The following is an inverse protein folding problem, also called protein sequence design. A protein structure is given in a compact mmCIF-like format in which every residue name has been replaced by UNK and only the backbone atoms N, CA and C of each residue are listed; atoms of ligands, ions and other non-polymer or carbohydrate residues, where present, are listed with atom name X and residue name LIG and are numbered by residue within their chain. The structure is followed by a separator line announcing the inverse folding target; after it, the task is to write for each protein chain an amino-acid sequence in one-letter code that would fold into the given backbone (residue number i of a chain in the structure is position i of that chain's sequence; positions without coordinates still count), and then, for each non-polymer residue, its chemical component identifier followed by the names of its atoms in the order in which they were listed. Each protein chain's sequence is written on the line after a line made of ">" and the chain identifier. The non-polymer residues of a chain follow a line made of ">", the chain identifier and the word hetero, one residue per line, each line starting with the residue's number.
data_IF_819333154914
#
_entry.id   IF_819333154914
#
_cell.length_a   1.000
_cell.length_b   1.000
_cell.length_c   1.000
_cell.angle_alpha   90.00
_cell.angle_beta   90.00
_cell.angle_gamma   90.00
#
_symmetry.space_group_name_H-M   'P 1'
#
loop_
_entity.id
_entity.type
_entity.pdbx_description
1 polymer ?
#
# COMPACT_ATOMS: atom_id res chain seq x y z
N UNK A 1 -9.46 13.82 19.83
CA UNK A 1 -9.27 14.63 18.77
C UNK A 1 -8.13 15.71 19.29
N UNK A 2 -7.96 16.72 19.87
CA UNK A 2 -6.42 17.61 19.97
C UNK A 2 -5.19 16.48 20.21
N UNK A 3 -5.10 15.69 21.04
CA UNK A 3 -4.12 15.01 22.01
C UNK A 3 -3.87 14.04 20.84
N UNK A 4 -4.91 13.28 20.16
CA UNK A 4 -4.09 12.19 18.98
C UNK A 4 -3.38 13.10 17.98
N UNK A 5 -3.46 14.31 17.47
CA UNK A 5 -3.40 14.98 16.28
C UNK A 5 -1.46 15.48 17.24
N UNK A 6 -1.70 15.85 18.46
CA UNK A 6 -0.13 16.02 19.24
C UNK A 6 0.59 15.04 18.61
N UNK A 7 0.33 14.13 19.38
CA UNK A 7 1.18 12.64 19.38
C UNK A 7 1.31 12.08 17.69
N UNK A 8 0.48 12.51 16.98
CA UNK A 8 0.75 12.12 15.76
C UNK A 8 2.10 13.08 14.91
N UNK A 9 1.96 14.36 15.70
CA UNK A 9 2.51 15.44 15.15
C UNK A 9 3.89 15.10 15.67
N UNK A 10 3.93 14.56 16.44
CA UNK A 10 5.40 14.25 17.67
C UNK A 10 5.86 13.09 17.16
N UNK A 11 4.45 12.14 16.66
CA UNK A 11 5.79 10.83 16.10
C UNK A 11 6.50 11.27 14.32
N UNK A 12 5.76 11.70 14.17
CA UNK A 12 6.45 12.30 12.41
C UNK A 12 7.41 13.02 12.89
N UNK A 13 7.28 14.16 13.68
CA UNK A 13 9.04 14.48 14.06
C UNK A 13 9.71 13.54 14.62
N UNK A 14 9.65 12.82 15.34
CA UNK A 14 10.28 11.37 15.78
C UNK A 14 10.97 10.61 14.38
N UNK A 15 10.45 10.08 13.94
CA UNK A 15 10.29 9.30 12.39
C UNK A 15 10.81 10.03 11.40
N UNK A 16 10.99 11.54 11.30
CA UNK A 16 11.99 12.43 10.44
C UNK A 16 13.29 12.34 11.18
N UNK A 17 13.59 12.43 12.81
CA UNK A 17 14.96 12.47 13.36
C UNK A 17 15.71 11.38 13.27
N UNK A 18 15.36 10.27 12.83
CA UNK A 18 15.59 9.22 13.20
C UNK A 18 16.46 8.69 11.35
N UNK A 19 17.53 9.23 11.35
CA UNK A 19 18.25 9.08 10.30
C UNK A 19 19.47 7.52 10.55
N UNK A 20 19.51 7.69 11.91
CA UNK A 20 20.13 6.23 12.33
C UNK A 20 19.29 5.14 12.76
N UNK A 21 19.76 3.64 12.40
CA UNK A 21 19.44 2.42 12.92
C UNK A 21 19.51 2.68 14.71
N UNK A 22 18.27 2.76 15.58
CA UNK A 22 18.52 2.61 16.88
C UNK A 22 17.50 1.61 16.82
N UNK A 23 18.44 0.33 17.47
CA UNK A 23 17.59 -0.46 18.54
C UNK A 23 17.16 -0.56 19.87
N UNK A 24 15.88 -1.01 19.83
CA UNK A 24 14.87 -0.89 21.12
C UNK A 24 15.13 -2.17 21.74
N UNK A 25 16.06 -2.93 22.89
CA UNK A 25 16.27 -4.00 23.03
C UNK A 25 16.65 -4.82 22.06
N UNK A 26 16.47 -6.20 21.89
CA UNK A 26 16.82 -7.22 21.11
C UNK A 26 15.38 -7.22 19.96
N UNK A 27 14.29 -6.87 20.02
CA UNK A 27 12.97 -7.00 19.34
C UNK A 27 12.72 -6.15 18.43
N UNK A 28 12.84 -4.91 19.41
CA UNK A 28 12.39 -3.90 18.45
C UNK A 28 13.35 -2.84 17.88
N UNK A 29 13.07 -2.45 16.54
CA UNK A 29 13.81 -1.33 15.79
C UNK A 29 13.55 -0.24 15.12
N UNK A 30 14.10 1.15 15.60
CA UNK A 30 13.11 2.38 14.64
C UNK A 30 14.66 2.66 14.01
N UNK A 31 13.53 2.20 13.14
CA UNK A 31 14.47 2.60 11.54
C UNK A 31 13.30 3.82 10.81
N UNK A 32 13.96 4.82 9.97
CA UNK A 32 13.07 5.53 8.91
C UNK A 32 12.55 4.75 8.37
N UNK A 33 12.69 3.68 7.39
CA UNK A 33 11.16 2.68 7.10
C UNK A 33 10.80 1.83 7.89
N UNK A 34 10.71 1.38 9.17
CA UNK A 34 9.68 0.87 10.09
C UNK A 34 9.15 2.57 10.33
N UNK A 35 9.52 3.16 11.13
CA UNK A 35 8.70 4.30 11.55
C UNK A 35 7.58 5.14 10.58
N UNK A 36 7.84 5.17 9.24
CA UNK A 36 7.52 5.57 7.92
C UNK A 36 6.29 4.90 7.71
N UNK A 37 6.28 3.37 7.83
CA UNK A 37 5.53 2.84 7.54
C UNK A 37 4.18 2.57 8.42
N UNK A 38 4.82 2.62 9.91
CA UNK A 38 4.13 2.20 11.26
C UNK A 38 3.14 3.47 11.11
N UNK A 39 3.39 4.86 10.46
CA UNK A 39 2.95 5.47 10.81
C UNK A 39 1.17 5.84 9.90
N UNK A 40 1.48 5.05 8.92
CA UNK A 40 0.37 4.55 8.15
C UNK A 40 -1.17 4.00 8.82
N UNK A 41 -0.13 3.27 9.58
CA UNK A 41 -1.20 1.74 10.53
C UNK A 41 -1.84 3.08 11.66
N UNK A 42 -1.37 3.38 12.18
CA UNK A 42 -1.34 4.23 13.35
C UNK A 42 -2.26 5.10 12.64
N UNK A 43 -2.23 6.36 11.37
CA UNK A 43 -3.07 7.13 11.50
C UNK A 43 -4.63 6.31 10.92
N UNK A 44 -4.65 5.49 9.95
CA UNK A 44 -5.84 5.23 9.19
C UNK A 44 -6.34 4.33 10.27
N UNK A 45 -5.46 3.81 12.15
CA UNK A 45 -6.63 3.66 12.84
C UNK A 45 -6.96 4.65 13.56
N UNK A 46 -6.54 5.63 13.51
CA UNK A 46 -7.09 7.05 14.43
C UNK A 46 -8.52 7.24 13.72
N UNK A 47 -8.20 7.58 12.33
CA UNK A 47 -9.31 7.53 11.35
C UNK A 47 -10.62 6.86 11.29
N UNK A 48 -10.43 4.99 11.48
CA UNK A 48 -11.17 4.19 11.67
C UNK A 48 -12.18 4.84 12.73
N UNK A 49 -11.63 5.21 14.14
CA UNK A 49 -12.25 5.11 15.35
C UNK A 49 -13.05 6.56 15.58
N UNK A 50 -12.58 7.16 14.52
CA UNK A 50 -13.37 8.47 14.99
C UNK A 50 -14.26 8.32 13.67
N UNK A 51 -14.44 8.05 12.36
CA UNK A 51 -15.09 7.98 11.46
C UNK A 51 -16.32 6.63 11.14
N UNK A 52 -15.23 5.67 11.19
CA UNK A 52 -15.84 4.45 10.96
C UNK A 52 -16.67 3.39 11.65
N UNK A 53 -16.24 4.00 13.09
CA UNK A 53 -16.60 2.90 14.26
C UNK A 53 -18.10 2.87 14.71
N UNK A 54 -19.05 3.75 14.32
CA UNK A 54 -20.22 3.43 14.39
C UNK A 54 -20.79 2.99 13.37
N UNK A 55 -20.53 2.71 11.98
CA UNK A 55 -21.05 1.86 10.98
C UNK A 55 -20.89 0.25 10.94
N UNK A 56 -19.98 -0.54 11.68
CA UNK A 56 -18.91 -1.41 12.13
C UNK A 56 -19.88 -2.43 12.87
N UNK A 57 -19.97 -3.80 13.11
CA UNK A 57 -20.38 -4.70 14.09
C UNK A 57 -18.92 -4.63 14.50
N UNK A 58 -18.97 -4.69 16.57
CA UNK A 58 -18.03 -4.63 17.03
C UNK A 58 -17.17 -5.49 16.93
N UNK A 59 -17.44 -6.65 16.65
CA UNK A 59 -16.17 -7.62 16.29
C UNK A 59 -15.23 -7.38 15.07
N UNK A 60 -15.80 -6.87 14.01
CA UNK A 60 -14.99 -6.14 13.30
C UNK A 60 -14.21 -5.29 13.58
N UNK A 61 -14.43 -4.21 14.16
CA UNK A 61 -13.82 -3.06 14.94
C UNK A 61 -12.54 -3.81 15.76
N UNK A 62 -12.59 -4.59 16.41
CA UNK A 62 -11.73 -5.24 17.24
C UNK A 62 -10.80 -6.30 16.17
N UNK A 63 -11.31 -6.72 15.62
CA UNK A 63 -10.47 -7.92 14.59
C UNK A 63 -9.28 -6.77 13.72
N UNK A 64 -10.17 -5.52 13.28
CA UNK A 64 -9.14 -4.81 12.74
C UNK A 64 -8.24 -3.76 13.65
N UNK A 65 -8.75 -3.47 14.22
CA UNK A 65 -7.43 -3.25 15.89
C UNK A 65 -6.60 -3.77 16.10
N UNK A 66 -6.82 -5.13 16.28
CA UNK A 66 -5.73 -6.12 16.28
C UNK A 66 -4.91 -6.25 15.38
N UNK A 67 -5.76 -6.39 14.21
CA UNK A 67 -4.89 -6.18 12.63
C UNK A 67 -3.66 -5.05 12.80
N UNK A 68 -4.27 -3.88 12.76
CA UNK A 68 -3.61 -2.61 13.08
C UNK A 68 -2.18 -2.16 13.97
N UNK A 69 -2.86 -3.37 15.26
CA UNK A 69 -1.60 -3.45 15.97
C UNK A 69 -0.22 -4.32 15.53
N UNK A 70 -1.03 -5.43 15.35
CA UNK A 70 0.34 -6.65 15.26
C UNK A 70 1.16 -5.66 13.59
N UNK A 71 0.15 -4.91 12.76
CA UNK A 71 1.26 -4.52 11.91
C UNK A 71 2.03 -3.27 12.13
N UNK A 72 2.06 -2.80 13.05
CA UNK A 72 2.90 -1.63 13.82
C UNK A 72 4.00 -2.57 14.35
N UNK A 73 3.56 -3.57 15.09
CA UNK A 73 4.69 -4.61 15.42
C UNK A 73 5.78 -4.63 14.35
N UNK A 74 5.08 -5.86 13.58
CA UNK A 74 5.48 -5.95 12.21
C UNK A 74 6.68 -5.07 11.68
N UNK A 75 6.13 -3.83 11.51
CA UNK A 75 7.16 -2.62 11.00
C UNK A 75 8.34 -2.41 11.83
N UNK A 76 8.01 -2.10 12.92
CA UNK A 76 9.30 -2.43 13.98
C UNK A 76 10.11 -3.75 14.52
N UNK A 77 9.56 -4.44 13.88
CA UNK A 77 10.62 -6.00 14.52
C UNK A 77 11.85 -5.88 13.78
N UNK A 78 12.94 -6.40 15.10
CA UNK A 78 14.24 -6.22 14.70
C UNK A 78 14.50 -7.98 14.31
N UNK A 79 13.79 -8.93 15.32
CA UNK A 79 13.71 -10.30 15.62
C UNK A 79 12.99 -10.81 14.00
N UNK A 80 13.76 -11.57 13.33
CA UNK A 80 12.83 -12.27 12.38
C UNK A 80 11.63 -13.19 12.59
N UNK A 81 11.55 -13.54 13.85
CA UNK A 81 10.69 -14.52 13.80
C UNK A 81 9.66 -13.86 14.85
N UNK A 82 9.57 -12.91 15.67
CA UNK A 82 8.42 -11.54 15.38
C UNK A 82 8.48 -11.20 14.53
N UNK A 83 8.68 -10.89 13.55
CA UNK A 83 8.46 -10.59 12.25
C UNK A 83 7.52 -11.35 11.78
N UNK A 84 7.61 -12.17 11.26
CA UNK A 84 7.34 -13.56 10.73
C UNK A 84 5.85 -13.97 11.19
N UNK A 85 5.71 -13.61 12.74
CA UNK A 85 4.56 -13.92 14.06
C UNK A 85 3.27 -13.05 13.48
N UNK A 86 4.14 -11.54 13.81
CA UNK A 86 3.49 -10.30 13.78
C UNK A 86 2.68 -10.11 12.08
N UNK A 87 3.66 -10.37 11.64
CA UNK A 87 2.83 -10.28 10.00
C UNK A 87 1.62 -11.17 9.65
N UNK A 88 1.85 -12.52 10.30
CA UNK A 88 0.47 -13.62 9.99
C UNK A 88 -0.31 -13.00 10.88
N UNK A 89 -0.58 -12.42 12.05
CA UNK A 89 -1.16 -11.94 12.85
C UNK A 89 -2.06 -10.76 12.44
N UNK A 90 -1.47 -9.69 11.59
CA UNK A 90 -1.67 -8.77 10.99
C UNK A 90 -2.37 -9.29 9.76
N UNK A 91 -2.68 -10.24 9.08
CA UNK A 91 -3.44 -10.62 7.79
C UNK A 91 -4.58 -11.15 8.28
N UNK A 92 -4.30 -12.28 9.20
CA UNK A 92 -5.37 -13.68 9.61
C UNK A 92 -6.68 -12.48 10.21
N UNK A 93 -6.41 -11.68 10.85
CA UNK A 93 -7.53 -11.18 11.62
C UNK A 93 -8.72 -10.73 9.98
N UNK A 94 -7.71 -9.77 9.27
CA UNK A 94 -8.16 -9.26 8.34
C UNK A 94 -9.27 -10.00 7.10
N UNK A 95 -8.43 -11.54 6.83
CA UNK A 95 -9.24 -12.73 6.17
C UNK A 95 -10.66 -12.93 7.36
N UNK A 96 -10.50 -12.69 8.36
CA UNK A 96 -11.76 -13.34 8.93
C UNK A 96 -12.97 -11.84 8.56
N UNK A 97 -12.39 -10.90 9.18
CA UNK A 97 -13.24 -9.57 8.79
C UNK A 97 -13.83 -9.88 7.34
N UNK A 98 -13.69 -10.17 6.61
CA UNK A 98 -14.07 -10.32 4.84
C UNK A 98 -14.68 -11.32 4.94
N UNK A 99 -14.71 -12.30 5.99
CA UNK A 99 -16.41 -13.41 5.55
C UNK A 99 -17.20 -12.57 6.31
N UNK A 100 -17.24 -11.77 7.34
CA UNK A 100 -17.94 -11.53 8.53
C UNK A 100 -18.57 -10.21 8.11
N UNK A 101 -18.17 -9.37 7.48
CA UNK A 101 -18.16 -7.86 6.88
C UNK A 101 -18.79 -7.60 5.37
N UNK A 102 -18.36 -8.27 4.74
CA UNK A 102 -18.60 -8.31 3.02
C UNK A 102 -20.21 -8.79 2.86
N UNK A 103 -20.99 -7.70 2.56
CA UNK A 103 -22.23 -8.02 2.01
C UNK A 103 -22.49 -9.21 1.03
N UNK A 104 -21.50 -9.25 -0.02
CA UNK A 104 -21.55 -9.82 -1.92
C UNK A 104 -21.13 -11.80 -1.45
N UNK A 105 -21.51 -11.86 -2.31
CA UNK A 105 -22.15 -13.01 -2.26
C UNK A 105 -21.02 -14.76 -2.44
N UNK A 106 -19.76 -13.81 -3.72
CA UNK A 106 -18.75 -14.60 -3.76
C UNK A 106 -17.80 -14.37 -2.93
N UNK A 107 -17.92 -13.70 -1.53
CA UNK A 107 -16.73 -13.70 -0.57
C UNK A 107 -16.35 -14.64 0.09
N UNK A 108 -17.16 -15.59 0.25
CA UNK A 108 -16.84 -17.20 0.13
C UNK A 108 -14.92 -17.58 -0.57
N UNK A 109 -14.97 -17.21 -2.02
CA UNK A 109 -14.19 -17.55 -2.94
C UNK A 109 -13.21 -16.58 -2.64
N UNK A 110 -13.06 -15.34 -2.23
CA UNK A 110 -12.53 -14.62 -1.90
C UNK A 110 -11.70 -15.24 -0.59
N UNK A 111 -12.22 -15.22 0.42
CA UNK A 111 -11.65 -16.27 1.10
C UNK A 111 -10.67 -17.31 1.42
N UNK A 112 -11.34 -18.19 0.20
CA UNK A 112 -10.32 -19.52 -0.10
C UNK A 112 -9.02 -18.96 -0.63
N UNK A 113 -9.44 -17.73 -1.75
CA UNK A 113 -7.95 -17.31 -2.47
C UNK A 113 -7.42 -17.02 -1.47
N UNK A 114 -7.64 -15.92 -0.73
CA UNK A 114 -6.89 -15.11 0.16
C UNK A 114 -6.01 -16.41 1.11
N UNK A 115 -6.80 -17.34 1.88
CA UNK A 115 -6.30 -18.01 2.75
C UNK A 115 -5.65 -19.05 1.87
N UNK A 116 -5.54 -19.60 1.41
CA UNK A 116 -4.53 -20.61 0.12
C UNK A 116 -3.13 -19.82 -0.27
N UNK A 117 -3.72 -18.58 -0.42
CA UNK A 117 -2.49 -17.93 -0.44
C UNK A 117 -1.69 -17.72 0.51
N UNK A 118 -2.45 -17.45 1.99
CA UNK A 118 -1.54 -17.23 3.04
C UNK A 118 -1.02 -18.26 3.74
N UNK A 119 -1.79 -19.38 3.12
CA UNK A 119 -1.24 -21.13 4.08
C UNK A 119 -0.10 -21.37 3.46
N UNK A 120 0.07 -21.00 1.50
CA UNK A 120 1.15 -21.84 0.56
C UNK A 120 2.17 -20.93 0.69
N UNK A 121 2.23 -19.99 1.11
CA UNK A 121 3.17 -18.97 1.25
C UNK A 121 3.81 -19.35 2.30
N UNK A 122 2.59 -18.85 3.49
CA UNK A 122 3.79 -18.67 4.95
C UNK A 122 4.16 -19.49 5.41
N UNK A 123 4.35 -20.69 5.15
CA UNK A 123 5.09 -22.36 5.58
C UNK A 123 6.25 -21.97 4.86
N UNK A 124 6.65 -21.99 3.71
CA UNK A 124 8.00 -21.75 2.92
C UNK A 124 8.73 -21.00 3.45
N UNK A 125 7.73 -19.74 3.77
CA UNK A 125 8.48 -18.19 4.31
C UNK A 125 9.06 -18.86 5.56
N UNK A 126 8.51 -19.34 6.57
CA UNK A 126 8.66 -19.59 7.47
C UNK A 126 10.34 -20.48 7.99
N UNK A 127 10.27 -21.41 6.97
CA UNK A 127 11.30 -22.18 7.14
C UNK A 127 12.68 -21.88 6.32
N UNK A 128 12.57 -21.00 5.40
CA UNK A 128 13.67 -19.96 4.65
C UNK A 128 14.14 -18.78 5.94
N UNK A 129 12.80 -18.39 6.66
CA UNK A 129 13.81 -17.66 7.49
C UNK A 129 14.64 -18.47 8.83
N UNK A 130 13.71 -19.67 9.38
CA UNK A 130 14.58 -20.42 10.04
C UNK A 130 15.73 -20.85 9.50
N UNK A 131 16.44 -21.02 8.36
CA UNK A 131 17.15 -21.28 7.86
C UNK A 131 18.15 -20.94 7.43
N UNK A 132 17.84 -19.38 7.17
CA UNK A 132 18.77 -18.50 7.47
C UNK A 132 19.34 -17.94 8.81
N UNK A 133 18.47 -18.21 9.69
CA UNK A 133 18.68 -17.78 11.31
C UNK A 133 20.01 -18.85 11.76
N UNK A 134 19.82 -20.14 11.51
CA UNK A 134 20.19 -20.90 11.56
C UNK A 134 21.83 -21.22 11.33
N UNK A 135 21.69 -20.48 10.01
CA UNK A 135 22.95 -19.82 9.31
C UNK A 135 23.89 -18.80 9.83
N UNK A 136 22.92 -18.11 10.07
CA UNK A 136 23.65 -16.56 11.20
C UNK A 136 23.85 -16.84 12.54
N UNK A 137 23.00 -17.91 13.51
CA UNK A 137 23.34 -18.35 14.37
C UNK A 137 22.81 -17.59 15.67
N UNK A 138 21.88 -16.23 14.61
CA UNK A 138 20.88 -15.25 15.46
C UNK A 138 19.79 -15.06 15.30
N UNK A 139 18.76 -14.17 15.55
CA UNK A 139 17.59 -14.35 15.05
C UNK A 139 17.28 -12.31 14.49
N UNK A 140 18.19 -11.73 15.09
CA UNK A 140 18.39 -10.27 14.36
C UNK A 140 18.47 -9.81 12.89
N UNK A 141 17.51 -9.02 12.50
CA UNK A 141 17.50 -9.09 10.78
C UNK A 141 18.88 -8.27 10.69
N UNK A 142 19.81 -7.55 11.51
CA UNK A 142 21.15 -7.27 10.92
C UNK A 142 22.06 -7.73 10.56
N UNK A 143 21.75 -8.82 10.15
CA UNK A 143 22.41 -9.94 8.86
C UNK A 143 23.51 -9.40 7.65
N UNK A 144 24.54 -9.14 8.13
CA UNK A 144 25.16 -9.53 6.91
C UNK A 144 26.42 -10.31 6.38
N UNK A 145 26.90 -11.82 7.68
CA UNK A 145 27.80 -12.10 8.01
C UNK A 145 27.37 -13.82 7.35
N UNK A 146 28.40 -14.35 6.49
CA UNK A 146 28.21 -15.95 6.06
C UNK A 146 26.83 -16.26 5.22
N UNK A 147 26.26 -15.29 4.58
CA UNK A 147 25.80 -15.64 2.66
C UNK A 147 26.21 -15.15 1.22
N UNK A 148 27.64 -14.68 2.00
CA UNK A 148 28.53 -14.26 0.32
C UNK A 148 28.67 -15.48 -0.59
N UNK A 149 27.64 -15.80 -1.40
CA UNK A 149 27.97 -17.21 -2.07
C UNK A 149 26.79 -17.59 -3.10
N UNK A 150 27.44 -18.62 -3.82
CA UNK A 150 25.86 -19.00 -4.58
C UNK A 150 25.00 -19.70 -3.75
N UNK A 151 25.02 -20.06 -2.50
CA UNK A 151 23.88 -20.51 -1.72
C UNK A 151 23.17 -19.35 -1.01
N UNK A 152 23.63 -18.22 -0.66
CA UNK A 152 23.13 -17.15 -0.41
C UNK A 152 22.04 -16.44 -1.34
N UNK A 153 22.70 -16.17 -2.95
CA UNK A 153 21.66 -15.84 -3.62
C UNK A 153 20.68 -16.93 -4.44
N UNK A 154 20.65 -17.86 -4.24
CA UNK A 154 19.55 -18.66 -4.19
C UNK A 154 18.84 -18.99 -3.11
N UNK A 155 18.89 -18.50 -1.97
CA UNK A 155 18.27 -18.43 -0.76
C UNK A 155 17.27 -16.59 -1.30
N UNK A 156 18.21 -15.87 -1.35
CA UNK A 156 17.53 -14.75 -1.53
C UNK A 156 16.65 -14.13 -2.99
N UNK A 157 16.75 -15.54 -4.03
CA UNK A 157 16.13 -15.55 -5.05
C UNK A 157 14.76 -16.49 -4.67
N UNK A 158 14.35 -17.22 -3.62
CA UNK A 158 13.57 -17.80 -2.79
C UNK A 158 12.63 -16.96 -2.31
N UNK A 159 13.41 -16.20 -1.71
CA UNK A 159 12.67 -15.42 -0.39
C UNK A 159 12.12 -14.24 -1.54
N UNK A 160 12.67 -13.72 -2.43
CA UNK A 160 12.18 -12.93 -3.34
C UNK A 160 10.72 -13.72 -3.94
N UNK A 161 10.93 -14.56 -4.53
CA UNK A 161 9.82 -15.10 -4.90
C UNK A 161 8.73 -15.42 -3.53
N UNK A 162 8.69 -15.51 -2.26
CA UNK A 162 8.09 -15.85 -1.70
C UNK A 162 7.65 -14.45 -1.42
N UNK A 163 8.46 -13.41 -1.18
CA UNK A 163 7.70 -12.06 -0.54
C UNK A 163 7.13 -11.54 -2.31
N UNK A 164 7.15 -11.66 -2.99
CA UNK A 164 6.66 -10.95 -4.33
C UNK A 164 5.69 -11.46 -4.61
N UNK A 165 5.05 -13.00 -3.80
CA UNK A 165 3.60 -13.30 -4.00
C UNK A 165 2.96 -12.55 -2.74
N UNK A 166 3.77 -12.25 -1.83
CA UNK A 166 2.90 -11.04 -1.11
C UNK A 166 2.96 -9.56 -0.91
N UNK A 167 3.32 -9.10 -1.82
CA UNK A 167 3.59 -7.67 -2.26
C UNK A 167 2.73 -7.58 -4.07
N UNK A 168 1.62 -8.78 -4.34
CA UNK A 168 1.23 -9.08 -5.42
C UNK A 168 1.91 -9.23 -6.98
N UNK A 169 3.48 -9.26 -7.00
CA UNK A 169 4.65 -9.01 -7.89
C UNK A 169 4.00 -10.46 -8.95
N UNK A 170 4.16 -10.04 -9.95
CA UNK A 170 4.15 -10.86 -11.12
C UNK A 170 4.78 -12.30 -11.27
N UNK A 171 4.10 -13.57 -11.34
CA UNK A 171 2.47 -13.83 -11.83
C UNK A 171 1.49 -13.73 -10.74
N UNK A 172 1.91 -13.54 -9.55
CA UNK A 172 1.18 -13.93 -8.19
C UNK A 172 0.27 -12.78 -7.54
N UNK A 173 -0.40 -12.29 -9.00
CA UNK A 173 -1.28 -10.87 -8.56
C UNK A 173 -2.82 -11.32 -8.69
N UNK A 174 -3.11 -12.24 -9.26
CA UNK A 174 -4.39 -12.96 -9.44
C UNK A 174 -5.51 -12.24 -8.38
N UNK A 175 -5.28 -12.78 -7.05
CA UNK A 175 -5.54 -12.46 -5.35
C UNK A 175 -6.02 -11.14 -5.23
N UNK A 176 -5.20 -10.18 -5.82
CA UNK A 176 -5.55 -9.24 -5.47
C UNK A 176 -6.62 -8.43 -5.44
N UNK A 177 -7.26 -8.05 -6.98
CA UNK A 177 -8.37 -7.99 -7.63
C UNK A 177 -9.40 -7.98 -7.43
N UNK A 178 -9.73 -9.67 -7.47
CA UNK A 178 -10.85 -10.58 -6.67
C UNK A 178 -11.13 -10.21 -4.83
N UNK A 179 -9.90 -10.10 -4.30
CA UNK A 179 -10.41 -10.14 -2.86
C UNK A 179 -10.83 -8.19 -2.59
N UNK A 180 -10.29 -7.47 -3.29
CA UNK A 180 -10.67 -6.43 -3.15
C UNK A 180 -12.58 -5.59 -3.73
N UNK A 181 -12.51 -6.86 -4.94
CA UNK A 181 -13.91 -7.00 -5.33
C UNK A 181 -14.73 -6.91 -3.69
N UNK A 182 -14.75 -8.39 -2.85
CA UNK A 182 -15.38 -9.05 -2.63
C UNK A 182 -15.75 -8.39 -1.52
N UNK A 183 -14.07 -7.73 -0.89
CA UNK A 183 -14.26 -7.13 0.39
C UNK A 183 -14.92 -6.06 0.99
N UNK A 184 -15.40 -5.71 2.06
CA UNK A 184 -15.73 -4.81 2.33
C UNK A 184 -15.01 -3.41 2.22
N UNK A 185 -15.34 -1.79 2.17
CA UNK A 185 -14.70 -1.11 1.50
C UNK A 185 -13.79 -0.93 2.48
N UNK A 186 -13.98 -1.02 4.03
CA UNK A 186 -13.20 -0.84 5.08
C UNK A 186 -12.13 -1.68 5.09
N UNK A 187 -12.57 -2.90 4.54
CA UNK A 187 -11.60 -4.21 4.85
C UNK A 187 -10.23 -3.98 3.29
N UNK A 188 -10.96 -3.51 2.38
CA UNK A 188 -9.89 -2.92 1.44
C UNK A 188 -8.88 -1.75 1.96
N UNK A 189 -9.79 -0.73 2.65
CA UNK A 189 -8.88 0.19 3.08
C UNK A 189 -7.48 -0.01 3.99
N UNK A 190 -7.63 -1.16 4.52
CA UNK A 190 -6.66 -2.04 5.31
C UNK A 190 -5.71 -3.01 4.50
N UNK A 191 -5.81 -3.76 3.54
CA UNK A 191 -5.65 -4.26 2.64
C UNK A 191 -4.44 -3.76 1.64
N UNK A 192 -4.99 -2.70 1.07
CA UNK A 192 -4.17 -1.38 0.08
C UNK A 192 -3.29 -0.51 1.00
N UNK A 193 -3.58 -0.04 2.41
CA UNK A 193 -3.00 0.58 3.56
C UNK A 193 -1.52 -0.11 3.69
N UNK A 194 -2.04 -0.86 4.71
CA UNK A 194 -0.59 -1.26 5.05
C UNK A 194 -0.25 -3.18 4.78
N UNK A 195 -1.63 -3.56 4.22
CA UNK A 195 -0.65 -5.20 4.42
C UNK A 195 -0.09 -5.40 3.08
N UNK A 196 -0.07 -4.56 1.94
CA UNK A 196 0.97 -4.59 0.95
C UNK A 196 2.27 -4.11 1.22
N UNK A 197 2.28 -3.27 2.08
CA UNK A 197 3.50 -2.60 2.29
C UNK A 197 4.42 -3.11 3.39
N UNK A 198 3.50 -4.27 4.19
CA UNK A 198 4.38 -5.52 5.20
C UNK A 198 4.72 -6.33 4.12
N UNK A 199 4.76 -6.58 2.73
CA UNK A 199 5.53 -7.24 1.93
C UNK A 199 7.01 -6.52 1.56
N UNK A 200 6.55 -5.38 1.38
CA UNK A 200 7.82 -4.22 1.09
C UNK A 200 8.61 -4.16 1.95
N UNK A 201 8.34 -4.10 3.20
CA UNK A 201 9.43 -3.99 4.64
C UNK A 201 10.25 -5.34 4.51
N UNK A 202 9.35 -6.72 4.65
CA UNK A 202 10.02 -7.93 4.49
C UNK A 202 11.10 -7.87 3.54
N UNK A 203 10.90 -7.43 2.14
CA UNK A 203 11.88 -7.56 0.96
C UNK A 203 12.50 -6.28 0.98
N UNK A 204 12.93 -5.25 1.99
CA UNK A 204 13.91 -4.80 2.40
C UNK A 204 14.80 -5.03 3.45
N UNK A 205 14.17 -5.61 3.92
CA UNK A 205 15.18 -6.25 5.42
C UNK A 205 15.40 -8.08 4.81
N UNK A 206 14.51 -8.49 4.13
CA UNK A 206 15.21 -9.77 4.36
C UNK A 206 16.29 -10.30 2.30
N UNK A 207 15.48 -9.37 1.49
CA UNK A 207 16.08 -10.18 0.46
C UNK A 207 17.03 -8.86 -0.42
N UNK A 208 17.03 -7.94 -0.33
CA UNK A 208 18.49 -6.61 -0.56
C UNK A 208 19.13 -6.75 -0.20
N UNK A 209 19.78 -7.49 1.05
CA UNK A 209 20.97 -8.32 1.34
C UNK A 209 21.60 -9.17 0.43
N UNK A 210 20.54 -10.17 -0.10
CA UNK A 210 21.31 -11.26 -0.88
C UNK A 210 20.81 -11.62 -2.41
N UNK A 211 20.51 -10.23 -2.88
CA UNK A 211 20.10 -9.91 -4.61
C UNK A 211 21.55 -9.07 -4.88
N UNK A 212 22.46 -9.66 -5.64
CA UNK A 212 23.16 -8.53 -6.72
C UNK A 212 23.03 -9.20 -8.00
N UNK A 213 22.81 -7.90 -8.91
CA UNK A 213 22.59 -7.32 -10.14
C UNK A 213 20.91 -7.60 -10.57
N UNK A 214 20.22 -6.43 -10.23
CA UNK A 214 18.98 -5.84 -10.22
C UNK A 214 18.26 -5.54 -11.47
N UNK A 215 19.49 -4.98 -12.66
CA UNK A 215 18.97 -4.35 -13.77
C UNK A 215 18.26 -4.64 -14.70
N UNK A 216 17.70 -6.32 -14.64
CA UNK A 216 16.77 -7.00 -16.00
C UNK A 216 15.37 -7.00 -14.61
N UNK A 217 15.66 -7.69 -13.65
CA UNK A 217 14.32 -7.33 -12.80
C UNK A 217 13.92 -6.31 -12.30
N UNK A 218 14.46 -5.60 -12.71
CA UNK A 218 13.73 -3.61 -12.77
C UNK A 218 13.63 -3.18 -14.13
N UNK A 219 14.03 -3.53 -15.13
CA UNK A 219 13.05 -3.29 -16.26
C UNK A 219 11.96 -4.30 -16.84
N UNK A 220 11.93 -5.70 -16.26
CA UNK A 220 10.68 -6.41 -16.30
C UNK A 220 9.15 -5.88 -15.36
N UNK A 221 9.25 -5.54 -14.02
CA UNK A 221 8.78 -5.29 -12.95
C UNK A 221 7.90 -3.93 -13.56
N UNK A 222 8.75 -3.00 -14.08
CA UNK A 222 8.51 -1.95 -14.67
C UNK A 222 7.59 -1.84 -15.82
N UNK A 223 7.79 -2.70 -17.13
CA UNK A 223 6.97 -3.00 -17.94
C UNK A 223 6.05 -3.87 -17.59
N UNK A 224 5.99 -4.53 -16.66
CA UNK A 224 4.96 -5.57 -15.70
C UNK A 224 3.71 -4.45 -15.16
N UNK A 225 4.49 -3.40 -14.57
CA UNK A 225 3.68 -2.41 -13.91
C UNK A 225 2.80 -1.42 -15.17
N UNK A 226 3.11 -1.03 -16.31
CA UNK A 226 2.67 -0.86 -17.05
C UNK A 226 1.59 -1.18 -17.83
N UNK A 227 1.82 -2.69 -18.31
CA UNK A 227 0.85 -3.65 -18.10
C UNK A 227 -0.52 -3.65 -17.66
N UNK A 228 -0.29 -3.94 -16.64
CA UNK A 228 -1.43 -3.96 -15.08
C UNK A 228 -2.35 -2.21 -15.49
N UNK A 229 -1.57 -1.60 -15.40
CA UNK A 229 -2.26 -0.17 -15.30
C UNK A 229 -2.82 -0.01 -16.90
N UNK A 230 -2.49 -0.54 -17.50
CA UNK A 230 -3.85 -0.60 -19.45
C UNK A 230 -4.58 -1.72 -19.34
N UNK A 231 -4.24 -2.42 -18.06
CA UNK A 231 -5.82 -3.35 -17.86
C UNK A 231 -6.37 -2.70 -17.68
N UNK A 232 -6.28 -1.81 -16.51
CA UNK A 232 -7.39 -1.06 -15.72
C UNK A 232 -8.60 -0.37 -16.59
N UNK A 233 -7.98 -0.03 -17.96
CA UNK A 233 -8.78 0.99 -18.52
C UNK A 233 -10.19 -0.23 -19.20
N UNK A 234 -10.03 -1.45 -19.05
CA UNK A 234 -11.48 -2.37 -19.34
C UNK A 234 -11.71 -2.89 -18.79
N UNK A 235 -11.51 -2.10 -16.51
CA UNK A 235 -12.45 -2.69 -16.02
C UNK A 235 -13.50 -1.48 -15.57
N UNK A 236 -14.79 -2.46 -15.62
CA UNK A 236 -15.78 -1.29 -15.42
C UNK A 236 -16.45 -0.96 -13.94
N UNK A 237 -15.64 -2.01 -12.89
CA UNK A 237 -15.78 -2.16 -11.50
C UNK A 237 -14.69 -1.22 -10.98
N UNK A 238 -15.62 0.06 -10.05
CA UNK A 238 -14.94 1.20 -9.08
C UNK A 238 -13.60 0.56 -8.30
N UNK A 239 -14.05 -0.35 -7.84
CA UNK A 239 -13.09 -1.00 -6.77
C UNK A 239 -11.68 -2.15 -7.24
N UNK A 240 -12.49 -2.60 -8.34
CA UNK A 240 -11.68 -3.90 -9.37
C UNK A 240 -10.37 -2.62 -9.91
N UNK A 241 -11.16 -1.49 -10.48
CA UNK A 241 -10.16 -0.88 -11.16
C UNK A 241 -9.50 -0.20 -10.51
N UNK A 242 -9.32 -0.04 -8.97
CA UNK A 242 -8.67 0.76 -8.11
C UNK A 242 -7.30 -0.17 -7.92
N UNK A 243 -8.08 -1.63 -7.51
CA UNK A 243 -7.29 -2.60 -6.99
C UNK A 243 -6.22 -3.18 -7.92
N UNK A 244 -6.87 -2.78 -9.64
CA UNK A 244 -5.24 -3.24 -10.36
C UNK A 244 -4.79 -1.96 -10.53
N UNK A 245 -4.99 -0.51 -10.58
CA UNK A 245 -3.71 0.83 -10.33
C UNK A 245 -2.63 0.85 -9.34
N UNK A 246 -3.75 0.29 -8.04
CA UNK A 246 -2.88 0.51 -6.41
C UNK A 246 -1.99 -0.93 -7.31
N UNK A 247 -2.01 -1.78 -7.51
CA UNK A 247 -1.06 -3.21 -8.39
C UNK A 247 -0.33 -2.66 -9.23
N UNK A 248 -0.43 -1.38 -10.54
CA UNK A 248 0.22 -1.11 -11.27
C UNK A 248 1.03 -0.09 -10.26
N UNK A 249 0.78 0.65 -9.28
CA UNK A 249 1.80 1.49 -8.62
C UNK A 249 2.63 0.73 -7.49
N UNK A 250 2.44 -0.14 -6.89
CA UNK A 250 2.82 -0.68 -5.66
C UNK A 250 4.22 -1.28 -6.38
N UNK A 251 3.89 -2.08 -7.58
CA UNK A 251 5.47 -2.25 -8.46
C UNK A 251 6.71 -1.43 -8.27
N UNK A 252 6.02 -0.13 -8.02
CA UNK A 252 7.17 1.10 -8.36
C UNK A 252 7.93 1.42 -7.21
N UNK A 253 7.31 0.82 -6.00
CA UNK A 253 7.80 1.07 -4.64
C UNK A 253 9.31 -0.26 -4.63
N UNK A 254 8.56 -1.42 -5.13
CA UNK A 254 9.64 -2.22 -5.26
C UNK A 254 10.97 -2.32 -6.06
N UNK A 255 10.96 -1.54 -7.39
CA UNK A 255 11.68 -0.89 -8.23
C UNK A 255 12.50 0.01 -7.38
N UNK A 256 11.55 0.97 -6.79
CA UNK A 256 12.61 1.95 -5.52
C UNK A 256 13.93 1.07 -5.17
N UNK A 257 13.03 0.30 -4.21
CA UNK A 257 13.71 -0.48 -3.34
C UNK A 257 15.06 -1.39 -3.94
N UNK A 258 14.76 -1.89 -5.39
CA UNK A 258 15.99 -2.87 -6.14
C UNK A 258 17.05 -2.04 -6.59
N UNK A 259 16.65 -0.39 -7.51
CA UNK A 259 18.11 0.49 -7.45
C UNK A 259 17.96 0.87 -6.23
N UNK A 260 17.87 1.29 -5.17
CA UNK A 260 18.53 1.85 -4.20
C UNK A 260 19.65 1.16 -3.92
N UNK A 261 20.99 1.56 -3.45
CA UNK A 261 22.04 1.11 -3.00
C UNK A 261 21.75 1.61 -1.41
N UNK A 262 21.65 0.48 -0.85
CA UNK A 262 21.81 0.74 1.55
C UNK A 262 20.51 1.60 1.80
N UNK A 263 20.35 2.27 2.76
CA UNK A 263 19.41 2.63 3.38
C UNK A 263 18.71 4.00 2.75
N UNK A 264 19.14 4.40 1.44
CA UNK A 264 18.65 5.56 1.09
C UNK A 264 17.52 5.33 -0.13
N UNK A 265 16.36 4.13 0.42
CA UNK A 265 15.44 3.92 -0.19
C UNK A 265 14.02 4.41 -0.40
N UNK A 266 13.91 4.97 -1.41
CA UNK A 266 12.95 6.27 -1.37
C UNK A 266 11.13 5.52 -1.48
N UNK A 267 11.55 4.38 -1.38
CA UNK A 267 10.48 3.28 -1.34
C UNK A 267 9.14 3.51 -0.54
N UNK A 268 9.92 3.61 1.12
CA UNK A 268 8.94 3.94 2.22
C UNK A 268 8.04 5.17 1.94
N UNK A 269 8.75 6.40 1.49
CA UNK A 269 7.92 7.61 0.88
C UNK A 269 6.65 6.99 -0.50
N UNK A 270 7.23 6.77 -1.04
CA UNK A 270 6.04 5.66 -2.47
C UNK A 270 5.64 4.96 -1.55
N UNK A 271 5.32 4.44 -0.55
CA UNK A 271 4.50 3.83 0.20
C UNK A 271 3.47 3.87 0.86
N UNK A 272 4.09 5.07 1.62
CA UNK A 272 3.56 6.11 2.59
C UNK A 272 2.33 6.90 1.47
N UNK A 273 2.92 7.65 0.61
CA UNK A 273 1.34 8.70 0.07
C UNK A 273 0.69 7.61 -0.97
N UNK A 274 1.30 6.53 -1.76
CA UNK A 274 0.25 5.06 -2.05
C UNK A 274 -0.88 4.63 -1.27
N UNK A 275 -0.47 4.50 0.32
CA UNK A 275 -1.24 4.22 1.19
C UNK A 275 -2.48 5.30 1.63
N UNK A 276 -2.16 6.70 1.52
CA UNK A 276 -2.79 7.91 1.71
C UNK A 276 -3.45 7.74 0.45
N UNK A 277 -3.07 7.92 -0.76
CA UNK A 277 -4.23 7.91 -2.15
C UNK A 277 -4.81 6.56 -1.61
N UNK A 278 -4.77 5.54 -1.84
CA UNK A 278 -5.61 4.47 -1.95
C UNK A 278 -6.70 4.25 -1.34
N UNK A 279 -6.23 4.88 0.66
CA UNK A 279 -7.19 4.64 1.47
C UNK A 279 -8.52 5.76 1.33
N UNK A 280 -7.89 6.79 0.69
CA UNK A 280 -8.56 8.28 0.26
C UNK A 280 -9.76 7.48 -1.01
N UNK A 281 -9.45 6.72 -1.94
CA UNK A 281 -10.20 6.55 -3.13
C UNK A 281 -11.18 5.21 -3.06
N UNK A 282 -10.32 4.46 -2.01
CA UNK A 282 -11.53 3.46 -1.56
C UNK A 282 -12.89 3.93 -0.55
N UNK A 283 -12.58 5.34 0.31
CA UNK A 283 -13.35 5.83 1.25
C UNK A 283 -14.52 6.69 -0.01
N UNK A 284 -13.84 6.94 -0.95
CA UNK A 284 -14.91 7.76 -1.99
C UNK A 284 -15.45 7.34 -2.46
N UNK A 285 -15.10 5.89 -3.19
CA UNK A 285 -15.85 4.80 -3.60
C UNK A 285 -16.97 4.36 -3.09
N UNK A 286 -16.43 4.35 -1.61
CA UNK A 286 -17.75 4.10 -0.38
C UNK A 286 -18.61 5.06 -0.34
N UNK A 287 -18.59 6.21 -0.01
CA UNK A 287 -19.66 7.09 -0.81
C UNK A 287 -20.62 6.98 -1.95
N UNK A 288 -19.34 6.70 -2.76
CA UNK A 288 -20.29 6.93 -4.26
C UNK A 288 -21.53 5.59 -4.19
N UNK A 289 -20.80 4.48 -3.96
CA UNK A 289 -21.38 3.63 -3.73
C UNK A 289 -23.06 3.10 -2.91
N UNK A 290 -22.69 3.95 -1.60
CA UNK A 290 -23.67 4.44 -0.35
C UNK A 290 -25.00 5.41 -1.25
N UNK A 291 -24.30 6.20 -2.26
CA UNK A 291 -25.54 7.17 -2.83
C UNK A 291 -26.18 6.02 -3.65
N UNK A 292 -25.26 5.52 -4.94
CA UNK A 292 -25.97 5.31 -6.19
C UNK A 292 -26.09 4.17 -6.07
N UNK A 293 -26.05 3.04 -5.11
CA UNK A 293 -26.05 1.41 -4.62
C UNK A 293 -25.44 0.37 -5.71
N UNK A 294 -24.83 1.32 -6.75
CA UNK A 294 -23.92 0.26 -7.95
C UNK A 294 -22.25 0.94 -7.81
N UNK A 295 -21.32 0.24 -7.93
CA UNK A 295 -20.10 -0.33 -8.41
C UNK A 295 -19.84 0.29 -9.70
N UNK A 296 -20.21 0.33 -10.83
CA UNK A 296 -20.09 0.87 -12.01
C UNK A 296 -19.83 1.83 -12.33
N UNK A 297 -18.60 2.23 -13.14
CA UNK A 297 -18.51 3.23 -13.16
C UNK A 297 -19.46 4.49 -14.53
N UNK A 298 -19.84 3.38 -15.22
CA UNK A 298 -21.14 3.73 -16.26
C UNK A 298 -22.34 4.21 -15.41
N UNK A 299 -22.43 3.58 -13.91
CA UNK A 299 -23.64 4.18 -13.56
C UNK A 299 -23.31 5.45 -12.30
N UNK A 300 -22.29 5.36 -12.36
CA UNK A 300 -21.42 6.64 -11.44
C UNK A 300 -21.71 7.75 -12.15
N UNK A 301 -21.53 7.40 -13.66
CA UNK A 301 -21.35 9.14 -14.80
C UNK A 301 -22.53 9.17 -14.99
N UNK A 302 -23.87 8.54 -15.08
CA UNK A 302 -24.86 8.35 -15.47
C UNK A 302 -26.28 9.29 -14.57
N UNK A 303 -25.21 8.89 -13.01
CA UNK A 303 -26.24 9.55 -12.20
C UNK A 303 -26.47 10.77 -11.70
N UNK A 304 -25.09 11.82 -11.83
CA UNK A 304 -25.28 12.90 -12.20
C UNK A 304 -25.31 14.01 -11.38
N UNK A 305 -25.37 13.19 -10.05
CA UNK A 305 -26.10 13.94 -8.50
C UNK A 305 -24.73 13.91 -7.88
N UNK A 306 -23.72 14.41 -7.91
CA UNK A 306 -22.50 13.88 -7.33
C UNK A 306 -22.77 15.89 -7.15
N UNK A 307 -22.46 16.32 -5.78
CA UNK A 307 -22.37 17.60 -5.17
C UNK A 307 -20.69 18.17 -5.57
N UNK A 308 -21.07 19.24 -6.16
CA UNK A 308 -19.35 20.06 -5.96
C UNK A 308 -18.21 19.68 -5.05
N UNK A 309 -19.09 20.11 -3.48
CA UNK A 309 -17.77 19.63 -2.85
C UNK A 309 -17.37 18.17 -2.79
N UNK A 310 -18.10 16.61 -3.00
CA UNK A 310 -17.73 15.67 -3.53
C UNK A 310 -16.58 15.42 -4.86
N UNK A 311 -17.41 16.06 -5.67
CA UNK A 311 -16.49 16.13 -6.93
C UNK A 311 -15.14 16.96 -6.34
N UNK A 312 -14.59 17.97 -5.65
CA UNK A 312 -13.94 18.10 -5.20
C UNK A 312 -12.90 17.31 -4.88
N UNK A 313 -13.60 16.46 -3.99
CA UNK A 313 -12.86 15.02 -2.89
C UNK A 313 -12.13 14.02 -3.93
N UNK A 314 -13.38 13.63 -4.57
CA UNK A 314 -12.73 12.83 -5.44
C UNK A 314 -11.71 13.41 -6.43
N UNK A 315 -11.70 14.94 -7.52
CA UNK A 315 -10.66 14.88 -7.81
C UNK A 315 -9.58 15.18 -7.27
N UNK A 316 -9.19 15.76 -5.94
CA UNK A 316 -7.95 15.57 -5.20
C UNK A 316 -7.57 13.93 -4.94
N UNK A 317 -8.44 13.02 -4.72
CA UNK A 317 -8.03 11.93 -4.27
C UNK A 317 -7.88 11.12 -5.82
N UNK A 318 -8.27 11.57 -6.83
CA UNK A 318 -7.77 10.78 -8.36
C UNK A 318 -6.43 11.60 -8.91
N UNK A 319 -6.00 12.85 -8.43
CA UNK A 319 -4.94 13.48 -8.65
C UNK A 319 -3.81 12.96 -7.78
N UNK A 320 -4.01 12.88 -6.81
CA UNK A 320 -3.18 12.24 -5.68
C UNK A 320 -2.59 10.70 -6.57
N UNK A 321 -3.68 10.28 -6.58
CA UNK A 321 -3.24 8.83 -7.16
C UNK A 321 -2.48 9.07 -8.73
N UNK A 322 -3.13 10.12 -9.26
CA UNK A 322 -2.03 10.26 -10.73
C UNK A 322 -0.77 10.59 -10.54
N UNK A 323 -0.35 10.74 -9.44
CA UNK A 323 0.80 11.52 -8.85
C UNK A 323 1.30 12.86 -9.12
N UNK A 324 0.06 13.63 -9.24
CA UNK A 324 0.14 15.00 -9.66
C UNK A 324 1.28 16.00 -8.36
N UNK A 325 2.04 17.13 -9.40
CA UNK A 325 2.59 17.74 -7.96
C UNK A 325 1.46 18.61 -7.35
N UNK A 326 1.82 18.56 -5.81
CA UNK A 326 3.01 18.37 -4.65
C UNK A 326 2.23 17.43 -4.02
N UNK A 327 2.00 16.11 -4.77
CA UNK A 327 1.86 14.76 -4.36
C UNK A 327 3.08 14.08 -3.39
N UNK A 328 2.83 13.30 -2.48
CA UNK A 328 4.07 12.37 -1.90
C UNK A 328 4.65 11.36 -2.93
N UNK A 329 3.59 10.69 -3.55
CA UNK A 329 3.95 9.91 -5.14
C UNK A 329 5.13 10.72 -6.47
N UNK A 330 4.50 12.18 -6.44
CA UNK A 330 5.25 12.48 -7.59
C UNK A 330 6.38 12.58 -6.89
N UNK A 331 7.37 13.49 -5.65
CA UNK A 331 8.80 13.24 -5.37
C UNK A 331 9.15 11.94 -5.03
N UNK A 332 8.68 11.08 -4.65
CA UNK A 332 9.11 9.82 -4.34
C UNK A 332 9.38 9.04 -6.21
N UNK A 333 8.64 9.19 -7.26
CA UNK A 333 8.98 8.73 -8.41
C UNK A 333 9.90 9.71 -8.99
N UNK A 334 9.73 10.95 -9.00
CA UNK A 334 10.83 11.77 -9.41
C UNK A 334 12.65 11.08 -8.48
N UNK A 335 12.47 10.91 -7.17
CA UNK A 335 14.01 10.46 -6.38
C UNK A 335 13.87 9.02 -7.23
N UNK A 336 13.32 8.14 -7.17
CA UNK A 336 13.31 6.93 -7.89
C UNK A 336 13.80 6.59 -9.48
N UNK A 337 13.54 7.44 -10.51
CA UNK A 337 13.77 8.01 -11.27
C UNK A 337 15.48 8.69 -11.76
N UNK A 338 15.65 9.54 -10.56
CA UNK A 338 17.06 10.17 -10.31
C UNK A 338 18.05 8.38 -9.91
N UNK A 339 17.57 7.77 -8.78
CA UNK A 339 18.36 6.36 -8.63
C UNK A 339 18.71 5.63 -10.20
N UNK A 340 17.39 6.03 -11.49
CA UNK A 340 17.60 5.19 -12.40
C UNK A 340 18.92 5.81 -13.33
N UNK A 341 19.59 6.63 -13.53
CA UNK A 341 20.09 7.27 -14.25
C UNK A 341 21.51 6.47 -15.00
N UNK A 342 21.71 5.52 -14.29
CA UNK A 342 22.68 4.50 -14.46
C UNK A 342 22.44 4.21 -16.07
N UNK A 343 21.18 3.65 -16.65
CA UNK A 343 20.72 2.65 -17.59
C UNK A 343 19.47 3.39 -18.60
N UNK A 344 19.77 3.65 -19.90
CA UNK A 344 18.99 4.53 -20.68
C UNK A 344 17.67 3.32 -20.58
N UNK A 345 17.87 2.26 -20.82
CA UNK A 345 16.75 1.34 -20.62
C UNK A 345 15.23 1.50 -19.61
N UNK A 346 15.86 1.65 -18.58
CA UNK A 346 15.01 1.60 -17.15
C UNK A 346 14.56 3.02 -17.40
N UNK A 347 15.54 4.49 -17.53
CA UNK A 347 15.13 5.31 -17.65
C UNK A 347 13.93 5.08 -19.18
N UNK A 348 13.61 5.22 -20.02
CA UNK A 348 12.59 4.80 -21.09
C UNK A 348 11.39 4.18 -20.13
N UNK A 349 11.94 2.88 -19.97
CA UNK A 349 10.31 2.59 -19.13
C UNK A 349 9.57 2.92 -18.37
N UNK A 350 10.88 3.71 -17.31
CA UNK A 350 10.04 4.45 -16.13
C UNK A 350 9.06 5.84 -16.78
N UNK A 351 9.62 6.32 -17.72
CA UNK A 351 9.18 7.61 -18.32
C UNK A 351 7.74 7.01 -19.19
N UNK A 352 7.81 5.87 -19.81
CA UNK A 352 6.45 5.09 -20.50
C UNK A 352 5.28 4.86 -19.22
N UNK A 353 6.17 4.21 -17.80
CA UNK A 353 5.56 4.26 -16.52
C UNK A 353 4.58 5.18 -16.11
N UNK A 354 5.58 6.93 -16.04
CA UNK A 354 4.96 7.70 -15.23
C UNK A 354 3.91 8.63 -16.29
N UNK A 355 4.08 8.44 -17.48
CA UNK A 355 3.16 8.75 -19.05
C UNK A 355 1.65 7.63 -18.34
N UNK A 356 1.65 6.89 -18.18
CA UNK A 356 0.41 5.59 -18.37
C UNK A 356 -0.26 5.94 -16.93
N UNK A 357 0.73 5.66 -16.18
CA UNK A 357 0.28 6.24 -14.55
C UNK A 357 -0.68 7.13 -13.92
N UNK A 358 0.07 8.67 -14.71
CA UNK A 358 -0.80 9.72 -14.54
C UNK A 358 -1.93 9.75 -15.14
N UNK A 359 -2.11 9.13 -16.50
CA UNK A 359 -2.93 9.58 -17.71
C UNK A 359 -4.31 8.98 -17.24
N UNK A 360 -4.09 7.57 -16.55
CA UNK A 360 -5.76 6.79 -16.09
C UNK A 360 -6.28 7.54 -15.27
N UNK A 361 -5.88 7.51 -14.38
CA UNK A 361 -6.89 8.66 -13.33
C UNK A 361 -7.44 9.58 -13.67
N UNK A 362 -6.30 10.13 -14.69
CA UNK A 362 -6.96 11.89 -15.01
C UNK A 362 -8.29 11.81 -16.26
N UNK A 363 -7.78 10.58 -16.95
CA UNK A 363 -9.15 10.04 -17.85
C UNK A 363 -10.14 10.27 -17.65
N UNK A 364 -10.30 9.46 -16.07
CA UNK A 364 -11.49 9.32 -15.63
C UNK A 364 -11.93 10.46 -14.81
N UNK A 365 -11.00 11.10 -13.99
CA UNK A 365 -11.04 12.66 -13.86
C UNK A 365 -12.51 12.95 -14.76
N UNK A 366 -11.41 13.22 -15.90
CA UNK A 366 -12.32 13.81 -17.04
C UNK A 366 -13.39 13.76 -17.40
N UNK A 367 -13.77 12.53 -17.15
CA UNK A 367 -15.20 11.38 -17.48
C UNK A 367 -16.28 11.88 -16.42
N UNK A 368 -15.88 11.97 -14.93
CA UNK A 368 -16.59 12.54 -13.97
C UNK A 368 -17.04 13.88 -14.05
N UNK A 369 -16.12 14.58 -14.39
CA UNK A 369 -16.17 15.99 -14.76
C UNK A 369 -17.47 16.37 -16.06
N UNK A 370 -16.81 15.70 -16.80
CA UNK A 370 -18.15 16.09 -18.01
C UNK A 370 -19.41 15.16 -17.75
N UNK A 371 -19.00 14.38 -17.32
CA UNK A 371 -20.79 14.12 -16.84
C UNK A 371 -21.49 14.54 -15.61
N UNK A 372 -21.02 14.88 -14.96
CA UNK A 372 -21.56 16.08 -14.10
C UNK A 372 -22.16 17.28 -14.10
N UNK A 373 -21.91 17.45 -15.55
CA UNK A 373 -21.88 19.15 -16.06
C UNK A 373 -23.85 19.80 -15.93
N UNK A 374 -24.85 19.22 -14.94
CA UNK A 374 -26.14 19.25 -15.53
C UNK A 374 -26.98 19.67 -13.97
N UNK A 375 -26.16 19.01 -13.14
CA UNK A 375 -27.09 18.70 -11.30
C UNK A 375 -26.52 19.57 -10.61
N UNK A 376 -27.83 20.35 -9.81
CA UNK A 376 -28.00 20.91 -8.64
C UNK A 376 -28.49 19.79 -7.43
N UNK A 377 -27.74 18.72 -7.00
CA UNK A 377 -28.03 17.51 -6.22
C UNK A 377 -27.30 18.27 -5.14
N UNK A 378 -28.72 17.54 -3.76
CA UNK A 378 -28.62 18.22 -2.27
C UNK A 378 -27.07 18.06 -1.82
N UNK A 379 -26.41 18.45 -1.33
CA UNK A 379 -24.87 18.61 -0.95
C UNK A 379 -24.30 17.12 0.05
N UNK A 380 -23.69 16.07 -1.03
CA UNK A 380 -23.29 15.37 -0.21
C UNK A 380 -22.51 16.32 1.53
N UNK A 381 -23.05 15.49 2.56
CA UNK A 381 -22.24 16.41 3.82
C UNK A 381 -20.81 17.30 3.88
N UNK A 382 -20.67 17.77 4.19
CA UNK A 382 -19.39 19.01 4.01
C UNK A 382 -17.86 18.70 4.68
N UNK A 383 -18.40 16.90 5.39
CA UNK A 383 -17.37 16.68 5.84
C UNK A 383 -16.58 15.39 5.57
N UNK A 384 -17.30 15.38 3.79
CA UNK A 384 -15.26 14.47 2.71
C UNK A 384 -14.95 15.48 2.65
N UNK A 385 -15.46 16.60 2.57
CA UNK A 385 -14.58 17.93 1.70
C UNK A 385 -13.24 18.01 2.65
N UNK A 386 -13.65 18.57 4.05
CA UNK A 386 -12.43 18.82 5.03
C UNK A 386 -11.36 17.21 5.30
N UNK A 387 -12.18 16.26 5.02
CA UNK A 387 -11.43 15.27 5.01
C UNK A 387 -10.32 14.81 4.00
N UNK A 388 -10.91 15.05 2.99
CA UNK A 388 -9.92 14.96 1.42
C UNK A 388 -8.63 16.18 1.48
N UNK A 389 -8.98 17.12 2.29
CA UNK A 389 -8.08 18.56 2.21
C UNK A 389 -7.33 18.32 3.48
N UNK A 390 -7.98 17.57 4.55
CA UNK A 390 -6.99 17.21 5.25
C UNK A 390 -5.49 15.94 5.14
N UNK A 391 -6.22 15.15 4.67
CA UNK A 391 -5.28 14.27 3.82
C UNK A 391 -4.42 14.62 2.88
N UNK A 392 -4.82 15.23 1.47
CA UNK A 392 -3.82 16.23 1.03
C UNK A 392 -2.99 17.61 1.63
N UNK A 393 -3.30 18.32 2.64
CA UNK A 393 -2.27 18.50 3.64
C UNK A 393 -1.71 17.88 4.16
N UNK A 394 -1.95 17.00 5.19
CA UNK A 394 -1.46 16.41 5.43
C UNK A 394 0.09 15.39 5.07
N UNK A 395 -0.17 15.12 3.78
CA UNK A 395 0.81 14.21 2.66
C UNK A 395 1.60 14.84 2.35
N UNK A 396 1.13 16.32 1.82
CA UNK A 396 1.91 17.67 1.51
C UNK A 396 2.71 17.78 3.06
N UNK A 397 2.34 18.06 4.14
CA UNK A 397 2.89 18.57 4.99
C UNK A 397 4.19 17.32 5.65
N UNK A 398 3.46 15.77 5.44
CA UNK A 398 4.31 14.72 5.46
C UNK A 398 5.88 14.96 5.41
N UNK A 399 5.70 15.40 3.60
CA UNK A 399 6.95 15.23 2.22
C UNK A 399 7.44 16.20 3.18
N UNK A 400 7.10 17.38 3.67
CA UNK A 400 8.38 18.66 3.85
C UNK A 400 8.41 18.66 5.13
N UNK A 401 8.36 17.61 6.07
CA UNK A 401 9.01 17.20 7.59
C UNK A 401 9.89 16.03 7.32
N UNK A 402 10.15 15.14 6.55
CA UNK A 402 11.10 14.28 5.91
C UNK A 402 12.01 14.65 5.06
N UNK A 403 12.20 15.95 4.50
CA UNK A 403 13.16 16.78 3.34
C UNK A 403 13.98 17.17 4.76
#
# INVERSE_FOLDING_TARGET
>A
MVLSYVCLLVFVAVAASVQDFVNVGSYISLDFVGCALSFISILLMIFFFIFCGSVIGKLEAVLIGISSIFSVVCFLSNDTMVFWVSYELAIIPLVYSLLLGSPYSERFLAFWYLLGYVCLTSLPLLFSIQYVNFLAHTTNMGFKYGLEGPGGFILGVIMFILFSTKIPLPPFHAWLPIVHAEASTIVSVWLSGFIMKLGIIGMYRFVLPLIQDNSNMITVLIGYSVAILLSCLSELDTKRWLAYLSLGHIVIAVVGLLNSEGVNSEAPIYCLGHGFSASLLFICFLFIYESFGSRSWLAVSLAGRISVGFLLVISTSLLTAASFPPSLNFFAEIFILGLSFHSLNIILAYLFYLLVGGLIPVLILAYLVCSSGESHGNGVPSFGILFSLYIVALSTYVFFMML
#
